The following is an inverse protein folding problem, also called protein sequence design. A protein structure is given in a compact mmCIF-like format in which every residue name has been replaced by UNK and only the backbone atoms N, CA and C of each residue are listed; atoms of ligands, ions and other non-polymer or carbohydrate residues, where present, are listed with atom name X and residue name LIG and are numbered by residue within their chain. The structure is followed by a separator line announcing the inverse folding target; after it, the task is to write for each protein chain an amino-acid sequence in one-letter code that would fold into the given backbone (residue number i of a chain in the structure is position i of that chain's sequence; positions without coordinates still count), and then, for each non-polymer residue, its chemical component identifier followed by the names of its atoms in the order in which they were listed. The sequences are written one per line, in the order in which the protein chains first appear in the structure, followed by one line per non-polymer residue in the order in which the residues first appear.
data_IF_089110938866
#
_entry.id   IF_089110938866
#
_cell.length_a   1.000
_cell.length_b   1.000
_cell.length_c   1.000
_cell.angle_alpha   90.00
_cell.angle_beta   90.00
_cell.angle_gamma   90.00
#
_symmetry.space_group_name_H-M   'P 1'
#
loop_
_entity.id
_entity.type
_entity.pdbx_description
1 polymer ?
#
# COMPACT_ATOMS: atom_id res chain seq x y z
N UNK A 1 -10.87 0.91 -14.35
CA UNK A 1 -10.20 1.00 -12.91
C UNK A 1 -11.40 0.09 -12.15
N UNK A 2 -11.11 -0.80 -11.59
CA UNK A 2 -11.58 -1.28 -10.43
C UNK A 2 -11.48 -0.54 -8.81
N UNK A 3 -12.33 0.33 -8.29
CA UNK A 3 -12.32 0.76 -7.32
C UNK A 3 -12.22 -0.11 -5.80
N UNK A 4 -11.41 -0.26 -4.88
CA UNK A 4 -11.49 -0.55 -3.62
C UNK A 4 -12.29 0.68 -2.45
N UNK A 5 -12.66 0.02 -2.00
CA UNK A 5 -13.62 0.82 -0.78
C UNK A 5 -12.80 0.69 0.62
N UNK A 6 -12.52 1.33 1.30
CA UNK A 6 -11.40 1.75 2.35
C UNK A 6 -12.26 2.93 3.02
N UNK A 7 -13.10 2.01 4.04
CA UNK A 7 -13.94 3.16 5.34
C UNK A 7 -13.05 3.59 6.35
N UNK A 8 -12.33 4.99 5.92
CA UNK A 8 -11.79 5.62 6.55
C UNK A 8 -12.54 7.05 6.40
N UNK A 9 -12.66 8.04 7.35
CA UNK A 9 -13.04 9.53 6.99
C UNK A 9 -12.23 10.24 6.42
N UNK A 10 -10.42 10.04 6.83
CA UNK A 10 -9.59 10.66 6.19
C UNK A 10 -8.92 10.50 4.46
N UNK A 11 -9.62 9.04 4.24
CA UNK A 11 -9.45 8.31 2.59
C UNK A 11 -10.61 9.59 1.87
N UNK A 12 -10.06 10.18 1.09
CA UNK A 12 -10.50 11.10 0.00
C UNK A 12 -11.39 9.88 -1.19
N UNK A 13 -13.01 10.20 -1.91
CA UNK A 13 -13.55 9.18 -2.67
C UNK A 13 -12.15 8.60 -3.90
N UNK A 14 -11.50 9.68 -4.27
CA UNK A 14 -10.26 9.01 -5.03
C UNK A 14 -9.40 9.34 -4.32
N UNK A 15 -8.44 8.67 -3.50
CA UNK A 15 -6.75 9.13 -2.75
C UNK A 15 -5.53 8.07 -3.45
N UNK A 16 -6.05 7.12 -4.13
CA UNK A 16 -4.54 6.37 -4.57
C UNK A 16 -5.17 5.97 -5.56
N UNK A 17 -4.64 5.79 -7.04
CA UNK A 17 -4.44 4.73 -7.95
C UNK A 17 -3.17 4.26 -8.23
N UNK A 18 -3.59 2.77 -8.30
CA UNK A 18 -2.62 1.72 -8.70
C UNK A 18 -2.80 1.08 -9.78
N UNK A 19 -1.46 1.21 -10.64
CA UNK A 19 -1.60 0.85 -12.05
C UNK A 19 -0.39 0.12 -12.78
N UNK A 20 -0.25 -0.71 -13.44
CA UNK A 20 0.28 -1.57 -14.21
C UNK A 20 0.70 -0.88 -15.41
N UNK A 21 2.08 -0.55 -15.40
CA UNK A 21 3.05 -0.42 -16.50
C UNK A 21 3.18 -1.77 -17.44
N UNK A 22 3.03 -2.20 -18.45
CA UNK A 22 3.51 -3.34 -19.26
C UNK A 22 4.42 -3.46 -19.85
N UNK A 23 5.12 -2.41 -20.12
CA UNK A 23 6.26 -2.28 -20.95
C UNK A 23 7.52 -1.82 -19.90
N UNK A 24 7.61 -1.16 -18.63
CA UNK A 24 8.27 -1.29 -17.66
C UNK A 24 8.39 -2.18 -16.81
N UNK A 25 7.24 -3.26 -17.08
CA UNK A 25 7.06 -4.61 -15.93
C UNK A 25 6.97 -3.76 -14.80
N UNK A 26 5.79 -2.77 -14.32
CA UNK A 26 6.27 -1.99 -12.79
C UNK A 26 4.78 -1.64 -12.70
N UNK A 27 5.02 -1.96 -11.26
CA UNK A 27 3.86 -1.00 -10.31
C UNK A 27 3.73 0.20 -10.24
N UNK A 28 2.81 1.17 -10.19
CA UNK A 28 2.87 2.94 -9.85
C UNK A 28 1.82 3.26 -9.05
N UNK A 29 2.20 3.43 -7.94
CA UNK A 29 1.18 4.72 -7.21
C UNK A 29 1.23 6.30 -7.76
N UNK A 30 0.28 6.93 -7.64
CA UNK A 30 -0.30 8.04 -8.05
C UNK A 30 -1.53 8.20 -7.39
N UNK A 31 -0.82 9.53 -6.21
CA UNK A 31 -2.01 10.46 -6.04
C UNK A 31 -2.86 11.33 -6.14
N UNK A 32 -4.08 11.30 -6.39
CA UNK A 32 -5.10 11.19 -6.82
C UNK A 32 -5.53 12.70 -6.45
N UNK A 33 -5.18 13.57 -5.79
CA UNK A 33 -5.28 15.10 -5.62
C UNK A 33 -5.75 14.50 -4.27
N UNK A 34 -5.47 13.65 -3.31
CA UNK A 34 -6.16 13.73 -2.31
C UNK A 34 -5.72 14.49 -0.88
N UNK A 35 -6.78 14.84 -0.31
CA UNK A 35 -6.81 16.05 1.00
C UNK A 35 -5.75 15.45 1.96
N UNK A 36 -5.28 14.24 2.14
CA UNK A 36 -4.71 13.99 2.95
C UNK A 36 -2.66 13.38 2.74
N UNK A 37 -3.09 13.06 1.08
CA UNK A 37 -1.57 12.80 0.63
C UNK A 37 -1.41 11.46 0.47
N UNK A 38 -0.63 10.34 -0.71
CA UNK A 38 -0.48 9.46 -0.16
C UNK A 38 1.10 9.36 -0.05
N UNK A 39 1.03 8.10 0.92
CA UNK A 39 2.59 8.20 1.65
C UNK A 39 3.39 7.18 1.79
N UNK A 40 4.30 6.37 0.83
CA UNK A 40 4.97 5.46 0.70
C UNK A 40 6.43 5.38 1.90
N UNK A 41 6.47 3.91 2.75
CA UNK A 41 7.08 3.93 3.31
C UNK A 41 7.63 4.87 4.38
N UNK A 42 6.79 5.72 4.66
CA UNK A 42 6.81 7.25 5.35
C UNK A 42 7.15 8.34 4.76
N UNK A 43 7.27 8.17 3.84
CA UNK A 43 7.86 9.18 2.74
C UNK A 43 6.27 10.01 1.94
N UNK A 44 6.30 10.67 1.97
CA UNK A 44 5.12 11.92 0.97
C UNK A 44 5.78 11.57 -0.62
N UNK A 45 4.50 10.76 -1.26
CA UNK A 45 5.01 11.10 -2.82
C UNK A 45 4.18 12.37 -3.38
N UNK A 46 4.79 13.38 -4.20
CA UNK A 46 3.91 14.14 -5.15
C UNK A 46 4.09 13.77 -6.62
N UNK A 47 4.77 13.11 -6.89
CA UNK A 47 4.60 12.19 -8.81
C UNK A 47 3.94 11.19 -8.51
N UNK A 48 3.78 10.41 -9.61
CA UNK A 48 3.90 8.98 -10.29
C UNK A 48 5.48 8.44 -9.31
N UNK A 49 5.10 7.33 -8.53
CA UNK A 49 5.84 6.47 -7.61
C UNK A 49 6.15 5.46 -7.99
N UNK A 50 7.05 4.49 -8.42
CA UNK A 50 7.23 3.22 -8.27
C UNK A 50 6.53 2.40 -7.35
N UNK A 51 6.27 1.18 -6.75
CA UNK A 51 6.20 0.20 -5.81
C UNK A 51 6.92 -0.90 -5.99
N UNK A 52 7.30 -1.31 -5.02
CA UNK A 52 7.98 -2.27 -4.89
C UNK A 52 7.26 -3.57 -3.95
N UNK A 53 7.55 -4.54 -4.08
CA UNK A 53 7.39 -5.90 -3.26
C UNK A 53 7.56 -5.48 -1.40
N UNK A 54 6.68 -5.66 -0.90
CA UNK A 54 7.01 -5.18 0.71
C UNK A 54 6.78 -3.27 0.59
N UNK A 55 6.41 -2.68 0.09
CA UNK A 55 6.13 -1.13 0.40
C UNK A 55 5.19 -1.50 1.06
N UNK A 56 4.91 -0.24 2.38
CA UNK A 56 3.88 0.21 3.05
C UNK A 56 3.08 1.52 2.48
N UNK A 57 1.77 1.51 2.10
CA UNK A 57 1.42 2.67 1.60
C UNK A 57 -0.05 3.07 2.46
N UNK A 58 0.26 4.41 3.30
CA UNK A 58 -0.32 4.88 4.31
C UNK A 58 -1.51 6.00 3.12
N UNK A 59 -2.69 5.80 3.79
CA UNK A 59 -3.64 6.98 3.13
C UNK A 59 -4.73 6.83 4.18
N UNK A 60 -4.69 8.84 4.57
CA UNK A 60 -5.72 8.72 5.70
C UNK A 60 -4.92 7.85 7.12
N UNK A 61 -6.03 7.39 7.94
CA UNK A 61 -5.22 6.32 8.99
C UNK A 61 -4.92 4.72 8.67
N UNK A 62 -5.10 4.76 7.30
CA UNK A 62 -5.24 3.67 6.46
C UNK A 62 -3.64 3.16 6.12
N UNK A 63 -3.04 1.97 6.63
CA UNK A 63 -1.86 1.01 5.71
C UNK A 63 -2.19 0.00 5.07
N UNK A 64 -2.04 0.27 3.60
CA UNK A 64 -1.90 -1.00 2.79
C UNK A 64 -0.42 -1.71 2.67
N UNK A 65 -0.51 -3.09 2.41
CA UNK A 65 1.22 -3.41 2.27
C UNK A 65 0.69 -3.85 0.56
N UNK A 66 1.38 -3.82 -0.31
CA UNK A 66 1.79 -4.22 -1.51
C UNK A 66 2.72 -5.24 -1.81
N UNK A 67 2.18 -6.32 -2.53
CA UNK A 67 2.77 -7.05 -2.51
C UNK A 67 2.49 -8.33 -3.82
N UNK A 68 3.42 -8.30 -4.43
CA UNK A 68 3.71 -8.76 -6.11
C UNK A 68 3.17 -10.29 -5.90
N UNK A 69 3.32 -10.81 -4.38
CA UNK A 69 2.69 -12.11 -4.15
C UNK A 69 0.92 -12.57 -4.47
N UNK A 70 0.48 -13.08 -5.60
CA UNK A 70 -0.66 -13.68 -5.70
C UNK A 70 -1.09 -14.46 -4.33
N UNK A 71 -2.13 -14.44 -3.99
CA UNK A 71 -2.83 -15.56 -2.75
C UNK A 71 -4.36 -15.46 -2.91
N UNK A 72 -4.11 -17.11 -3.14
CA UNK A 72 -5.82 -17.77 -3.46
C UNK A 72 -6.68 -17.44 -2.73
N UNK A 73 -6.67 -16.99 -1.04
CA UNK A 73 -7.19 -16.66 -0.49
C UNK A 73 -6.96 -15.59 0.60
N UNK A 74 -7.86 -15.08 2.05
CA UNK A 74 -7.89 -13.74 2.59
C UNK A 74 -6.76 -14.65 3.34
N UNK A 75 -7.25 -15.60 3.96
CA UNK A 75 -6.21 -16.37 5.26
C UNK A 75 -4.77 -16.16 4.85
N UNK A 76 -4.39 -16.66 3.62
CA UNK A 76 -3.06 -16.83 3.32
C UNK A 76 -2.39 -15.44 3.12
N UNK A 77 -3.14 -14.70 2.44
CA UNK A 77 -2.92 -13.30 2.33
C UNK A 77 -2.57 -12.30 4.17
N UNK A 78 -3.82 -12.59 5.04
CA UNK A 78 -3.05 -12.42 6.39
C UNK A 78 -2.02 -13.03 6.83
N UNK A 79 -1.81 -13.92 6.79
CA UNK A 79 -0.72 -14.68 7.04
C UNK A 79 0.79 -14.10 6.82
N UNK A 80 0.45 -14.17 5.15
CA UNK A 80 1.72 -13.39 4.49
C UNK A 80 1.68 -11.49 5.43
N UNK A 81 1.27 -10.94 5.28
CA UNK A 81 1.15 -9.59 6.18
C UNK A 81 1.97 -9.56 7.63
N UNK A 82 1.29 -10.33 8.50
CA UNK A 82 1.46 -10.92 9.70
C UNK A 82 3.18 -11.22 10.01
N UNK A 83 3.32 -12.27 9.09
CA UNK A 83 4.93 -13.03 9.29
C UNK A 83 5.64 -11.18 8.83
N UNK A 84 5.35 -10.54 7.74
CA UNK A 84 5.98 -9.66 7.34
C UNK A 84 5.95 -8.56 8.69
N UNK A 85 4.93 -8.30 8.98
CA UNK A 85 4.90 -7.25 10.53
C UNK A 85 6.02 -7.43 11.34
N UNK A 86 5.52 -8.84 11.81
CA UNK A 86 6.26 -9.55 12.52
C UNK A 86 8.22 -9.51 12.67
N UNK A 87 8.79 -9.22 11.20
CA UNK A 87 9.73 -8.73 11.36
C UNK A 87 10.34 -7.54 11.53
N UNK A 88 9.26 -6.19 11.73
CA UNK A 88 9.64 -4.93 12.41
C UNK A 88 9.77 -5.07 13.53
N UNK A 89 9.32 -5.63 14.43
CA UNK A 89 9.32 -6.09 16.08
C UNK A 89 11.06 -6.30 16.25
N UNK A 90 11.40 -5.45 17.35
CA UNK A 90 12.55 -5.64 17.95
C UNK A 90 12.83 -6.84 18.63
N UNK A 91 13.81 -7.67 18.89
CA UNK A 91 13.92 -9.09 19.94
C UNK A 91 14.04 -8.71 21.27
N UNK A 92 13.49 -7.36 21.68
CA UNK A 92 14.00 -7.33 22.86
C UNK A 92 12.60 -6.88 23.63
N UNK A 93 12.76 -8.20 24.81
CA UNK A 93 11.79 -8.38 25.77
C UNK A 93 12.39 -7.96 26.56
N UNK A 94 11.80 -6.47 27.24
CA UNK A 94 12.10 -6.08 28.59
C UNK A 94 11.48 -6.77 29.75
#
# INVERSE_FOLDING_TARGET
AVPIQILDEHVSRKHVQIHFDKDGDRYYALDMKSKHGVFINGLKIHDETVLADGDQIRIGATTLFFTLKDFADRESALAHFKKVGERGRPTVID
#
